data_IF_209433563752
#
_entry.id   IF_209433563752
#
_cell.length_a   1.000
_cell.length_b   1.000
_cell.length_c   1.000
_cell.angle_alpha   90.00
_cell.angle_beta   90.00
_cell.angle_gamma   90.00
#
_symmetry.space_group_name_H-M   'P 1'
#
loop_
_entity.id
_entity.type
_entity.pdbx_description
1 polymer ?
#
# COMPACT_ATOMS: atom_id res chain seq x y z
N UNK A 1 -4.63 30.37 -12.58
CA UNK A 1 -4.05 29.30 -11.14
C UNK A 1 -5.50 29.35 -10.54
N UNK A 2 -5.42 28.25 -9.67
CA UNK A 2 -6.65 27.33 -9.07
C UNK A 2 -6.50 28.23 -7.87
N UNK A 3 -7.69 28.76 -7.38
CA UNK A 3 -7.59 29.44 -5.85
C UNK A 3 -7.86 28.54 -5.25
N UNK A 4 -9.15 27.47 -5.28
CA UNK A 4 -9.42 27.02 -4.34
C UNK A 4 -9.35 25.30 -5.07
N UNK A 5 -9.74 24.07 -3.80
CA UNK A 5 -9.72 23.11 -4.49
C UNK A 5 -10.53 21.92 -3.14
N UNK A 6 -11.41 20.75 -4.01
CA UNK A 6 -11.61 20.13 -2.50
C UNK A 6 -11.05 18.64 -2.54
N UNK A 7 -10.32 18.18 -1.52
CA UNK A 7 -9.59 17.31 -1.42
C UNK A 7 -10.36 15.90 -0.78
N UNK A 8 -10.74 14.89 -0.96
CA UNK A 8 -11.11 13.73 -0.81
C UNK A 8 -10.73 12.88 0.14
N UNK A 9 -10.91 12.09 0.99
CA UNK A 9 -10.26 10.99 1.73
C UNK A 9 -11.06 10.52 2.55
N UNK A 10 -10.82 9.23 3.02
CA UNK A 10 -11.52 8.88 3.85
C UNK A 10 -11.14 9.22 5.64
N UNK A 11 -12.00 8.42 6.39
CA UNK A 11 -11.80 8.97 7.57
C UNK A 11 -11.10 8.50 8.99
N UNK A 12 -10.02 7.31 8.03
CA UNK A 12 -8.95 6.75 8.77
C UNK A 12 -8.06 7.61 9.72
N UNK A 13 -7.60 7.55 10.51
CA UNK A 13 -5.98 8.45 11.23
C UNK A 13 -5.00 8.53 10.10
N UNK A 14 -4.80 7.49 9.49
CA UNK A 14 -3.44 6.99 8.05
C UNK A 14 -4.34 8.00 6.51
N UNK A 15 -5.22 8.27 6.94
CA UNK A 15 -5.76 8.40 5.61
C UNK A 15 -5.87 9.95 5.41
N UNK A 16 -6.09 10.41 6.70
CA UNK A 16 -6.33 11.76 7.34
C UNK A 16 -4.58 12.62 7.50
N UNK A 17 -3.51 11.73 7.80
CA UNK A 17 -2.43 11.97 7.91
C UNK A 17 -1.90 12.41 6.69
N UNK A 18 -2.26 11.17 5.43
CA UNK A 18 -1.97 11.33 4.39
C UNK A 18 -2.43 12.65 3.12
N UNK A 19 -4.06 12.92 3.50
CA UNK A 19 -4.60 14.02 3.29
C UNK A 19 -3.91 15.29 3.61
N UNK A 20 -2.82 15.33 5.31
CA UNK A 20 -2.19 16.27 5.56
C UNK A 20 -0.98 16.62 4.71
N UNK A 21 -0.35 15.63 4.38
CA UNK A 21 0.62 15.51 3.43
C UNK A 21 0.62 16.04 2.60
N UNK A 22 -0.60 15.77 1.84
CA UNK A 22 -1.25 16.27 0.34
C UNK A 22 -1.16 17.71 0.51
N UNK A 23 -2.05 18.56 1.37
CA UNK A 23 -2.60 19.51 1.36
C UNK A 23 -1.28 20.18 1.74
N UNK A 24 -0.66 20.14 2.29
CA UNK A 24 0.95 20.60 2.82
C UNK A 24 1.71 20.67 1.91
N UNK A 25 1.97 19.82 0.89
CA UNK A 25 2.56 19.99 -0.30
C UNK A 25 1.75 21.02 -1.48
N UNK A 26 0.60 20.94 -1.71
CA UNK A 26 -0.44 21.85 -2.73
C UNK A 26 0.21 23.34 -1.98
N UNK A 27 -0.07 23.91 -0.66
CA UNK A 27 0.07 24.72 0.10
C UNK A 27 1.55 25.82 -0.25
N UNK A 28 2.24 24.58 -0.01
CA UNK A 28 3.74 25.14 -0.67
C UNK A 28 4.60 25.15 -1.59
N UNK A 29 3.35 24.34 -2.44
CA UNK A 29 3.85 24.69 -4.20
C UNK A 29 3.08 25.75 -4.77
N UNK A 30 2.03 26.44 -4.24
CA UNK A 30 0.68 27.06 -4.26
C UNK A 30 0.64 28.10 -3.38
N UNK A 31 1.87 29.09 -2.69
CA UNK A 31 1.10 29.98 -1.72
C UNK A 31 -0.39 30.74 -2.33
N UNK A 32 -1.44 30.55 -1.22
CA UNK A 32 -2.85 31.39 -1.13
C UNK A 32 -3.61 30.01 -2.05
N UNK A 33 -3.76 29.08 -2.29
CA UNK A 33 -4.41 27.89 -2.18
C UNK A 33 -5.16 27.57 -1.07
N UNK A 34 -6.76 27.64 -1.60
CA UNK A 34 -7.35 26.62 -0.17
C UNK A 34 -7.38 25.62 -0.31
N UNK A 35 -7.45 24.85 0.25
CA UNK A 35 -7.90 23.28 0.08
C UNK A 35 -8.67 23.02 1.39
N UNK A 36 -10.32 22.88 0.82
CA UNK A 36 -10.89 21.88 1.43
C UNK A 36 -10.82 20.88 1.73
N UNK A 37 -11.22 19.84 3.08
CA UNK A 37 -11.38 18.91 3.22
C UNK A 37 -12.57 18.54 3.02
N UNK A 38 -12.98 17.09 2.57
CA UNK A 38 -14.15 16.54 2.40
C UNK A 38 -13.74 15.02 2.82
N UNK A 39 -14.25 14.50 4.26
CA UNK A 39 -13.83 13.12 4.48
C UNK A 39 -15.69 12.30 3.69
N UNK A 40 -14.93 11.21 3.24
CA UNK A 40 -16.00 10.00 2.48
C UNK A 40 -15.73 8.62 3.44
N UNK A 41 -16.66 8.25 3.71
CA UNK A 41 -16.97 6.93 4.07
C UNK A 41 -16.89 5.67 2.99
N UNK A 42 -15.75 5.34 2.74
CA UNK A 42 -16.04 3.80 2.67
C UNK A 42 -16.66 2.71 2.63
N UNK A 43 -17.63 1.99 1.79
CA UNK A 43 -18.15 0.44 2.15
C UNK A 43 -17.31 -0.59 3.44
N UNK A 44 -15.66 -0.61 2.79
CA UNK A 44 -14.97 -1.07 3.94
C UNK A 44 -14.64 -0.58 5.32
N UNK A 45 -14.70 1.02 5.20
CA UNK A 45 -14.84 1.93 6.27
C UNK A 45 -16.15 1.32 7.79
N UNK A 46 -16.93 1.27 6.75
CA UNK A 46 -18.10 0.82 7.34
C UNK A 46 -18.38 -0.72 8.15
N UNK A 47 -17.84 -1.41 6.74
CA UNK A 47 -17.53 -2.91 7.22
C UNK A 47 -16.38 -3.77 7.92
N UNK A 48 -16.31 -3.07 8.92
CA UNK A 48 -14.52 -3.36 9.46
C UNK A 48 -14.64 -5.47 9.58
N UNK A 49 -15.83 -5.68 10.08
CA UNK A 49 -16.05 -7.59 10.23
C UNK A 49 -15.91 -8.26 9.17
N UNK A 50 -16.46 -7.54 7.55
CA UNK A 50 -16.27 -8.55 6.31
C UNK A 50 -14.99 -9.34 6.08
N UNK A 51 -14.63 -10.18 6.07
CA UNK A 51 -13.48 -10.73 5.45
C UNK A 51 -13.54 -10.25 3.83
N UNK A 52 -11.98 -9.54 3.75
CA UNK A 52 -11.62 -9.33 2.07
C UNK A 52 -12.15 -10.54 1.13
N UNK A 53 -12.41 -11.95 1.29
CA UNK A 53 -12.65 -13.17 0.64
C UNK A 53 -14.31 -13.41 0.02
N UNK A 54 -14.73 -12.26 1.46
CA UNK A 54 -16.15 -12.88 1.74
C UNK A 54 -17.15 -11.49 0.48
N UNK A 55 -16.32 -10.53 -0.11
CA UNK A 55 -16.91 -9.44 -0.32
C UNK A 55 -16.58 -10.32 -2.27
N UNK A 56 -16.03 -11.34 -2.40
CA UNK A 56 -15.97 -11.77 -3.66
C UNK A 56 -16.59 -13.36 -4.22
N UNK A 57 -17.83 -12.99 -2.84
CA UNK A 57 -18.77 -14.50 -3.22
C UNK A 57 -19.96 -14.28 -3.86
N UNK A 58 -20.08 -13.10 -4.16
CA UNK A 58 -21.30 -12.20 -5.19
C UNK A 58 -21.06 -12.27 -6.87
N UNK A 59 -22.19 -12.31 -7.58
CA UNK A 59 -22.24 -12.97 -9.02
C UNK A 59 -21.84 -11.65 -9.69
N UNK A 60 -20.89 -10.36 -9.00
CA UNK A 60 -19.81 -9.75 -8.88
C UNK A 60 -19.03 -9.47 -8.08
N UNK A 61 -17.69 -9.74 -8.49
CA UNK A 61 -16.55 -9.63 -7.56
C UNK A 61 -16.32 -8.00 -7.30
N UNK A 62 -16.21 -7.48 -6.04
CA UNK A 62 -16.47 -6.72 -5.20
C UNK A 62 -14.70 -6.05 -4.94
N UNK A 63 -14.13 -6.99 -5.41
CA UNK A 63 -12.41 -7.00 -4.94
C UNK A 63 -12.17 -5.62 -5.28
N UNK A 64 -12.43 -4.79 -6.37
CA UNK A 64 -12.21 -3.69 -7.34
C UNK A 64 -12.79 -2.32 -6.78
N UNK A 65 -12.01 -1.68 -5.34
CA UNK A 65 -12.77 -0.22 -5.16
C UNK A 65 -13.30 -0.56 -3.73
N UNK A 66 -13.28 -1.59 -2.66
CA UNK A 66 -13.64 -1.50 -1.62
C UNK A 66 -13.90 -0.27 -0.67
N UNK A 67 -12.13 0.27 -0.59
CA UNK A 67 -11.63 1.33 -0.39
C UNK A 67 -11.99 2.86 -1.15
N UNK A 68 -12.17 2.39 -2.84
CA UNK A 68 -11.87 3.71 -3.62
C UNK A 68 -13.28 4.49 -3.95
N UNK A 69 -14.21 3.20 -4.39
CA UNK A 69 -15.27 3.49 -4.82
C UNK A 69 -16.03 4.55 -4.53
N UNK A 70 -16.40 4.82 -3.05
CA UNK A 70 -17.18 6.15 -3.03
C UNK A 70 -16.53 7.30 -3.26
N UNK A 71 -15.30 7.36 -3.39
CA UNK A 71 -13.90 8.89 -3.63
C UNK A 71 -14.43 8.61 -5.21
N UNK A 72 -14.03 7.86 -5.94
CA UNK A 72 -14.06 7.83 -7.72
C UNK A 72 -15.78 8.52 -7.75
N UNK A 73 -16.99 7.90 -7.24
CA UNK A 73 -18.19 8.61 -7.53
C UNK A 73 -18.06 9.99 -6.88
N UNK A 74 -17.61 10.26 -5.60
CA UNK A 74 -17.04 11.90 -5.07
C UNK A 74 -16.81 12.49 -6.56
N UNK A 75 -15.45 12.29 -7.15
CA UNK A 75 -14.66 12.56 -8.08
C UNK A 75 -15.85 12.37 -9.44
N UNK A 76 -16.60 11.63 -9.62
CA UNK A 76 -17.47 11.47 -11.10
C UNK A 76 -18.58 12.49 -10.68
N UNK A 77 -18.93 12.42 -9.54
CA UNK A 77 -19.89 14.07 -9.22
C UNK A 77 -19.44 15.12 -8.91
N UNK A 78 -18.28 15.29 -9.20
CA UNK A 78 -17.79 16.77 -9.43
C UNK A 78 -17.98 17.46 -7.43
N UNK A 79 -18.02 16.35 -6.70
CA UNK A 79 -18.13 16.48 -5.17
C UNK A 79 -16.88 16.83 -4.15
N UNK A 80 -15.61 16.06 -5.01
CA UNK A 80 -14.06 16.51 -4.64
C UNK A 80 -13.40 16.32 -6.33
N UNK A 81 -12.67 17.79 -6.05
CA UNK A 81 -11.20 17.79 -7.29
C UNK A 81 -10.38 16.50 -7.09
N UNK A 82 -9.91 16.21 -5.93
CA UNK A 82 -9.13 14.82 -5.78
C UNK A 82 -8.97 14.61 -4.72
N UNK A 83 -9.11 13.21 -4.99
CA UNK A 83 -8.98 11.86 -3.97
C UNK A 83 -7.84 11.43 -3.76
N UNK A 84 -7.38 11.25 -2.45
CA UNK A 84 -6.08 11.09 -1.86
C UNK A 84 -5.77 9.17 -0.93
N UNK A 85 -4.48 9.01 -1.67
CA UNK A 85 -5.26 7.32 -1.41
C UNK A 85 -3.96 6.34 -0.87
N UNK A 86 -3.75 5.71 0.02
CA UNK A 86 -2.57 4.84 -0.50
C UNK A 86 -2.96 4.00 -1.56
N UNK A 87 -1.25 4.41 -2.51
CA UNK A 87 -1.51 3.57 -3.72
C UNK A 87 -1.53 2.09 -4.06
N UNK A 88 -0.98 1.50 -3.14
CA UNK A 88 -1.31 0.06 -2.58
C UNK A 88 -2.75 -0.99 -2.97
N UNK A 89 -3.42 0.44 -2.39
CA UNK A 89 -4.78 -0.12 -1.85
C UNK A 89 -5.97 -0.07 -3.20
N UNK A 90 -5.50 1.08 -3.69
CA UNK A 90 -6.01 1.32 -5.53
C UNK A 90 -6.01 0.19 -6.50
N UNK A 91 -6.92 -0.02 -7.41
CA UNK A 91 -7.06 -1.14 -8.16
C UNK A 91 -5.69 -1.04 -9.24
N UNK A 92 -5.16 -1.74 -9.75
CA UNK A 92 -4.23 -1.86 -10.76
C UNK A 92 -4.78 -1.22 -12.18
N UNK A 93 -6.32 -1.45 -12.15
CA UNK A 93 -7.06 -0.94 -13.66
C UNK A 93 -7.97 -0.13 -12.68
N UNK A 94 -7.63 1.38 -13.16
CA UNK A 94 -8.72 2.26 -12.89
C UNK A 94 -9.63 2.33 -13.88
N UNK A 95 -11.07 2.93 -13.85
CA UNK A 95 -12.23 3.00 -14.25
C UNK A 95 -11.73 4.23 -15.56
N UNK A 96 -12.73 3.67 -16.81
CA UNK A 96 -12.44 4.78 -17.55
C UNK A 96 -12.54 6.35 -17.18
N UNK A 97 -11.69 7.16 -17.11
CA UNK A 97 -11.36 8.84 -17.22
C UNK A 97 -11.14 8.80 -15.66
N UNK A 98 -11.01 7.69 -14.99
CA UNK A 98 -9.74 7.82 -13.39
C UNK A 98 -8.28 7.89 -13.61
N UNK A 99 -7.57 8.48 -13.07
CA UNK A 99 -6.14 8.23 -13.18
C UNK A 99 -5.35 8.80 -12.08
N UNK A 100 -4.17 8.53 -11.72
CA UNK A 100 -3.06 9.03 -10.86
C UNK A 100 -2.52 10.15 -11.63
N UNK A 101 -2.56 11.32 -10.88
CA UNK A 101 -2.14 12.68 -11.46
C UNK A 101 -0.96 12.85 -10.62
N UNK A 102 -0.62 12.32 -10.14
CA UNK A 102 0.54 12.74 -9.00
C UNK A 102 1.03 11.71 -7.79
N UNK A 103 2.18 11.98 -7.45
CA UNK A 103 2.12 10.64 -6.28
C UNK A 103 3.40 11.96 -5.53
N UNK A 104 3.00 11.67 -3.97
CA UNK A 104 4.51 12.39 -2.36
C UNK A 104 5.22 11.67 -3.08
N UNK A 105 6.50 12.06 -2.75
CA UNK A 105 7.94 11.71 -2.24
C UNK A 105 7.50 10.21 -1.43
N UNK A 106 8.05 9.02 -2.13
CA UNK A 106 7.50 7.69 -1.34
C UNK A 106 8.26 7.79 -0.11
N UNK A 107 7.27 7.46 1.05
CA UNK A 107 8.05 6.88 2.24
C UNK A 107 8.36 5.57 2.01
N UNK A 108 8.90 4.73 3.15
CA UNK A 108 9.89 4.05 3.54
C UNK A 108 8.86 2.66 3.29
N UNK A 109 9.63 1.66 2.37
CA UNK A 109 8.49 0.52 1.43
C UNK A 109 8.32 -0.40 2.38
N UNK A 110 9.45 -0.63 3.50
CA UNK A 110 9.65 -1.78 4.48
C UNK A 110 8.23 -2.45 4.76
N UNK A 111 8.06 -3.66 5.53
CA UNK A 111 7.46 -4.47 6.43
C UNK A 111 8.04 -4.31 7.63
N UNK A 112 7.28 -4.27 8.27
CA UNK A 112 7.83 -4.62 10.10
C UNK A 112 7.09 -5.69 10.93
N UNK A 113 7.66 -6.49 11.32
CA UNK A 113 7.50 -7.48 12.57
C UNK A 113 7.15 -6.82 14.04
N UNK A 114 5.81 -6.42 14.45
CA UNK A 114 5.73 -6.13 15.41
C UNK A 114 5.13 -7.37 16.56
N UNK A 115 6.27 -7.72 17.84
CA UNK A 115 6.43 -8.97 18.48
C UNK A 115 6.05 -8.72 19.69
N UNK A 116 5.53 -9.65 20.64
CA UNK A 116 5.61 -9.24 22.52
C UNK A 116 6.87 -10.04 22.54
N UNK A 117 7.82 -10.75 21.62
CA UNK A 117 9.07 -11.49 21.85
C UNK A 117 9.84 -10.53 21.16
N UNK A 118 11.23 -10.51 22.30
CA UNK A 118 12.04 -9.66 21.88
C UNK A 118 13.00 -10.40 20.80
N UNK A 119 13.81 -9.93 20.30
CA UNK A 119 14.84 -10.52 19.16
C UNK A 119 14.32 -10.47 17.38
N UNK A 120 13.06 -10.61 17.09
CA UNK A 120 12.53 -10.13 15.97
C UNK A 120 11.92 -11.35 15.29
N UNK A 121 12.18 -11.64 13.84
CA UNK A 121 11.62 -12.90 13.26
C UNK A 121 12.08 -14.20 13.42
N UNK A 122 13.45 -14.39 13.76
CA UNK A 122 14.42 -15.51 13.80
C UNK A 122 14.02 -16.01 15.08
N UNK A 123 13.61 -14.85 15.96
CA UNK A 123 13.87 -15.40 17.49
C UNK A 123 11.60 -16.05 17.92
N UNK A 124 11.21 -15.55 17.06
CA UNK A 124 9.99 -16.50 17.30
C UNK A 124 9.78 -17.63 17.43
N UNK A 125 9.25 -18.72 18.65
CA UNK A 125 9.21 -19.89 18.79
C UNK A 125 8.52 -20.46 17.39
N UNK A 126 9.11 -22.12 17.11
CA UNK A 126 8.11 -22.55 16.46
C UNK A 126 6.48 -22.86 16.36
N UNK A 127 5.71 -23.08 15.94
CA UNK A 127 4.59 -22.64 16.04
C UNK A 127 3.68 -21.42 16.56
N UNK A 128 4.38 -20.29 16.49
CA UNK A 128 3.85 -18.78 17.06
C UNK A 128 3.21 -18.51 16.01
N UNK A 129 1.89 -17.85 16.29
CA UNK A 129 1.28 -17.25 15.62
C UNK A 129 1.60 -15.93 15.22
N UNK A 130 1.09 -15.87 13.32
CA UNK A 130 1.41 -14.25 13.50
C UNK A 130 0.56 -13.75 12.55
N UNK A 131 -0.21 -12.33 12.98
CA UNK A 131 -1.38 -11.82 12.56
C UNK A 131 -0.87 -11.20 10.89
N UNK A 132 -1.69 -11.12 9.84
CA UNK A 132 -1.47 -10.94 8.91
C UNK A 132 -2.75 -11.08 7.90
N UNK A 133 -3.69 -10.12 7.05
CA UNK A 133 -4.49 -10.22 6.01
C UNK A 133 -3.78 -9.98 4.83
N UNK A 134 -2.51 -10.20 4.56
CA UNK A 134 -1.79 -10.24 3.46
C UNK A 134 -1.48 -11.41 2.82
N UNK A 135 -2.10 -11.50 1.56
CA UNK A 135 -1.68 -13.18 0.94
C UNK A 135 0.15 -12.56 0.94
N UNK A 136 0.91 -11.83 0.40
CA UNK A 136 1.33 -11.88 -0.37
C UNK A 136 2.64 -12.25 1.32
N UNK A 137 1.90 -11.53 2.16
CA UNK A 137 2.98 -11.20 3.62
C UNK A 137 3.19 -12.64 4.49
N UNK A 138 1.70 -13.20 4.26
CA UNK A 138 1.72 -14.74 4.58
C UNK A 138 2.69 -15.98 3.56
N UNK A 139 2.42 -15.63 2.65
CA UNK A 139 3.30 -16.77 1.85
C UNK A 139 4.83 -16.44 2.06
N UNK A 140 5.68 -14.85 2.22
CA UNK A 140 6.73 -14.76 2.40
C UNK A 140 7.20 -15.24 3.77
N UNK A 141 6.11 -15.02 4.82
CA UNK A 141 6.59 -15.16 5.83
C UNK A 141 6.95 -16.97 5.88
N UNK A 142 5.19 -18.06 5.58
CA UNK A 142 5.57 -19.41 5.72
C UNK A 142 6.54 -19.70 4.42
N UNK A 143 7.48 -18.94 3.47
CA UNK A 143 8.55 -19.52 3.29
C UNK A 143 9.75 -19.52 3.76
N UNK A 144 10.03 -18.06 4.50
CA UNK A 144 10.84 -18.06 5.45
C UNK A 144 10.89 -18.82 6.73
N UNK A 145 10.05 -18.78 7.32
CA UNK A 145 9.62 -19.83 8.47
C UNK A 145 8.45 -20.91 8.39
N UNK A 146 8.64 -21.98 7.71
CA UNK A 146 7.56 -22.67 7.39
C UNK A 146 6.97 -23.16 8.89
N UNK A 147 7.13 -22.98 10.11
CA UNK A 147 7.30 -23.50 11.16
C UNK A 147 6.43 -22.88 11.78
N UNK A 148 6.01 -21.35 11.11
CA UNK A 148 5.27 -20.40 11.90
C UNK A 148 3.85 -20.48 11.09
N UNK A 149 2.50 -20.53 12.03
CA UNK A 149 1.16 -19.98 11.98
C UNK A 149 1.02 -18.70 11.31
N UNK A 150 -0.02 -18.88 10.58
CA UNK A 150 -0.77 -17.34 10.48
C UNK A 150 -1.79 -17.02 10.62
N UNK A 151 -2.50 -15.96 10.80
CA UNK A 151 -3.54 -16.01 11.22
C UNK A 151 -4.06 -14.02 10.70
N UNK A 152 -5.87 -14.58 10.31
CA UNK A 152 -6.32 -13.46 9.93
C UNK A 152 -6.37 -12.27 10.63
N UNK A 153 -6.12 -10.65 10.38
CA UNK A 153 -6.09 -9.90 11.87
C UNK A 153 -6.65 -8.56 10.56
N UNK A 154 -7.41 -7.86 11.03
CA UNK A 154 -8.53 -6.80 10.84
C UNK A 154 -8.77 -5.45 11.56
N UNK A 155 -8.98 -4.39 11.16
CA UNK A 155 -9.30 -2.88 11.44
C UNK A 155 -7.67 -2.00 10.92
N UNK A 156 -7.59 -1.24 11.88
CA UNK A 156 -7.00 0.08 11.23
C UNK A 156 -5.14 -0.26 11.59
N UNK A 157 -4.52 0.44 11.32
CA UNK A 157 -3.21 0.04 12.16
C UNK A 157 -3.16 0.25 13.60
N UNK A 158 -3.19 1.58 14.08
CA UNK A 158 -3.52 1.22 15.97
C UNK A 158 -4.71 0.00 16.46
N UNK A 159 -5.69 0.19 16.18
CA UNK A 159 -6.90 -1.12 16.15
C UNK A 159 -5.90 -2.89 16.00
N UNK A 160 -5.04 -3.03 15.17
CA UNK A 160 -4.14 -4.18 15.29
C UNK A 160 -3.20 -4.14 15.88
N UNK A 161 -2.86 -3.12 16.35
CA UNK A 161 -1.68 -3.34 17.44
C UNK A 161 -2.41 -3.33 18.57
N UNK A 162 -3.88 -2.66 18.62
CA UNK A 162 -4.01 -3.12 20.28
C UNK A 162 -5.15 -5.07 20.14
N UNK A 163 -5.21 -4.91 19.13
CA UNK A 163 -5.88 -6.35 18.99
C UNK A 163 -4.25 -7.26 19.32
N UNK A 164 -3.55 -7.27 18.93
CA UNK A 164 -2.14 -7.62 19.43
C UNK A 164 -1.88 -8.12 20.64
N UNK A 165 -2.08 -7.05 21.47
CA UNK A 165 -1.35 -6.72 22.35
C UNK A 165 -2.71 -6.97 23.68
N UNK A 166 -3.86 -7.36 23.47
CA UNK A 166 -5.65 -8.12 23.99
C UNK A 166 -5.03 -9.30 23.29
N UNK A 167 -4.69 -10.05 22.64
CA UNK A 167 -4.91 -11.66 21.93
C UNK A 167 -3.95 -12.51 22.45
N UNK A 168 -4.14 -13.55 23.86
CA UNK A 168 -3.03 -13.77 24.47
C UNK A 168 -2.65 -15.23 23.74
N UNK A 169 -2.77 -15.14 22.54
CA UNK A 169 -2.63 -16.49 21.32
C UNK A 169 -1.51 -15.77 20.09
N UNK A 170 -1.98 -14.69 20.02
CA UNK A 170 -0.93 -13.89 18.69
C UNK A 170 0.57 -13.60 19.38
N UNK A 171 1.61 -14.37 18.83
CA UNK A 171 2.66 -13.45 19.16
C UNK A 171 3.58 -12.29 18.59
N UNK A 172 3.07 -12.09 17.43
CA UNK A 172 3.69 -11.07 16.60
C UNK A 172 2.21 -10.30 15.47
N UNK A 173 2.55 -9.48 14.66
CA UNK A 173 1.58 -9.63 13.58
C UNK A 173 2.45 -8.27 12.55
N UNK A 174 2.11 -8.55 11.17
CA UNK A 174 3.22 -7.92 10.19
C UNK A 174 2.23 -6.37 9.70
N UNK A 175 2.85 -5.22 9.81
CA UNK A 175 2.48 -4.01 8.76
C UNK A 175 3.32 -3.29 8.33
N UNK A 176 2.74 -2.34 7.40
CA UNK A 176 3.96 -1.49 6.38
C UNK A 176 4.54 -0.45 7.49
N UNK A 177 5.87 -0.29 7.62
CA UNK A 177 6.63 0.41 7.36
C UNK A 177 6.29 1.96 7.74
N UNK A 178 6.15 2.30 6.72
CA UNK A 178 5.19 3.97 5.74
C UNK A 178 3.92 4.23 7.04
N UNK A 179 3.28 3.11 7.53
CA UNK A 179 1.56 3.36 8.41
C UNK A 179 1.96 3.91 9.55
N UNK A 180 2.97 2.91 10.11
CA UNK A 180 3.47 3.36 11.65
C UNK A 180 4.15 4.97 11.60
N UNK A 181 5.39 4.99 10.81
CA UNK A 181 5.86 6.48 10.38
C UNK A 181 4.90 7.41 10.33
N UNK A 182 3.79 7.37 9.70
CA UNK A 182 2.95 8.68 9.45
C UNK A 182 2.00 8.46 10.47
N UNK A 183 1.81 7.62 11.72
CA UNK A 183 0.75 7.62 12.86
C UNK A 183 2.35 7.67 14.08
N UNK A 184 3.42 7.83 13.92
CA UNK A 184 4.30 8.17 14.89
C UNK A 184 4.71 6.91 15.93
N UNK A 185 3.99 5.59 15.22
CA UNK A 185 4.06 4.27 15.91
C UNK A 185 5.14 3.66 15.60
N UNK A 186 6.41 4.20 15.14
CA UNK A 186 7.62 3.41 14.66
C UNK A 186 8.49 3.72 15.83
N UNK A 187 8.26 3.54 17.30
CA UNK A 187 9.28 3.35 17.74
C UNK A 187 9.76 1.68 18.29
N UNK A 188 11.19 1.14 18.68
CA UNK A 188 11.72 0.20 18.41
C UNK A 188 11.11 -1.12 19.69
N UNK A 189 10.23 -0.08 20.64
CA UNK A 189 10.19 -0.65 21.83
C UNK A 189 8.94 0.11 22.30
N UNK A 190 7.96 -0.56 22.00
CA UNK A 190 6.76 0.46 22.95
C UNK A 190 5.76 -0.28 23.64
N UNK A 191 5.04 0.57 25.01
CA UNK A 191 4.17 -0.54 25.54
C UNK A 191 2.32 0.08 24.89
N UNK A 192 1.38 -1.17 25.49
CA UNK A 192 0.56 -0.63 24.44
C UNK A 192 -0.26 -1.94 25.79
N UNK A 193 -1.58 -1.20 26.24
CA UNK A 193 -2.27 -1.67 27.39
C UNK A 193 -1.11 -2.55 28.35
N UNK A 194 -0.43 -2.23 28.58
CA UNK A 194 0.66 -3.00 29.52
C UNK A 194 1.46 -3.79 28.87
N UNK A 195 1.36 -4.05 27.41
CA UNK A 195 2.29 -5.06 27.55
C UNK A 195 3.11 -4.49 25.95
N UNK A 196 4.73 -5.34 26.41
CA UNK A 196 5.71 -4.21 25.81
C UNK A 196 5.84 -5.18 24.34
N UNK A 197 5.87 -4.17 23.04
CA UNK A 197 5.51 -4.84 21.80
C UNK A 197 7.01 -4.67 21.78
N UNK A 198 7.99 -5.29 20.46
CA UNK A 198 9.03 -5.17 19.86
C UNK A 198 8.77 -4.70 18.28
N UNK A 199 9.66 -3.99 17.99
CA UNK A 199 9.62 -3.85 16.71
C UNK A 199 11.05 -4.37 15.61
N UNK A 200 10.57 -4.62 14.36
CA UNK A 200 11.47 -5.15 13.90
C UNK A 200 11.26 -4.60 12.13
N UNK A 201 12.15 -3.60 11.71
CA UNK A 201 11.92 -3.71 10.17
C UNK A 201 12.63 -4.72 9.61
N UNK A 202 12.02 -5.83 8.47
CA UNK A 202 12.03 -6.73 7.18
C UNK A 202 12.79 -6.12 6.67
N UNK A 203 14.11 -6.62 6.07
CA UNK A 203 15.29 -6.74 5.00
C UNK A 203 14.05 -6.66 3.82
N UNK A 204 14.16 -6.20 3.01
CA UNK A 204 13.14 -5.38 1.15
C UNK A 204 13.89 -6.57 0.60
N UNK A 205 14.95 -6.98 0.99
CA UNK A 205 15.60 -7.83 0.02
C UNK A 205 15.29 -9.27 -0.04
N UNK A 206 14.84 -9.91 1.19
CA UNK A 206 14.52 -10.94 1.51
C UNK A 206 12.89 -11.18 2.05
N UNK A 207 12.37 -9.85 2.64
CA UNK A 207 10.89 -9.64 2.65
C UNK A 207 10.18 -8.55 1.34
N UNK A 208 9.86 -9.25 0.29
CA UNK A 208 10.10 -7.95 -0.37
C UNK A 208 8.23 -7.21 -0.47
N UNK A 209 8.00 -5.84 -0.55
CA UNK A 209 6.72 -5.09 -0.38
C UNK A 209 6.19 -5.31 -1.15
N UNK A 210 4.41 -4.78 -1.07
CA UNK A 210 3.77 -4.34 -1.82
C UNK A 210 4.17 -3.74 -3.08
N UNK A 211 3.61 -3.79 -4.02
CA UNK A 211 3.75 -2.46 -5.57
C UNK A 211 2.90 -1.17 -4.98
N UNK A 212 3.34 -0.39 -4.86
CA UNK A 212 3.05 1.07 -4.30
C UNK A 212 3.17 1.35 -2.80
N UNK A 213 3.59 0.58 -2.28
CA UNK A 213 3.95 0.28 -0.83
C UNK A 213 4.74 1.54 -0.54
N UNK A 214 4.20 2.54 0.25
CA UNK A 214 4.66 3.83 0.32
C UNK A 214 4.10 5.00 0.31
N UNK A 215 3.73 4.72 -0.99
CA UNK A 215 3.23 5.89 -2.28
C UNK A 215 2.01 6.31 -1.39
N UNK A 216 1.69 7.56 -1.70
CA UNK A 216 0.07 8.83 -1.92
C UNK A 216 0.26 9.23 -2.58
N UNK A 217 -0.96 8.53 -3.61
CA UNK A 217 -0.96 9.04 -4.80
C UNK A 217 -2.52 10.00 -4.88
N UNK A 218 -2.69 10.86 -5.79
CA UNK A 218 -3.59 12.03 -5.89
C UNK A 218 -4.52 11.49 -7.08
N UNK A 219 -5.87 10.68 -7.49
CA UNK A 219 -6.27 10.76 -8.43
C UNK A 219 -7.18 11.95 -8.77
N UNK A 220 -7.85 11.78 -9.68
CA UNK A 220 -8.57 12.86 -10.42
C UNK A 220 -9.55 11.96 -11.61
N UNK A 221 -10.65 12.16 -12.03
CA UNK A 221 -11.24 12.14 -12.51
C UNK A 221 -11.47 13.05 -14.18
N UNK A 222 -11.74 12.88 -15.04
CA UNK A 222 -11.43 13.85 -16.86
C UNK A 222 -10.25 14.90 -16.65
N UNK A 223 -10.32 15.14 -17.40
CA UNK A 223 -9.32 16.54 -17.85
C UNK A 223 -9.86 18.03 -17.11
N UNK A 224 -8.73 18.60 -16.68
CA UNK A 224 -8.86 19.73 -16.18
C UNK A 224 -7.16 20.57 -16.23
N UNK A 225 -6.82 21.32 -16.98
CA UNK A 225 -5.35 21.36 -17.50
C UNK A 225 -5.11 22.47 -16.13
N UNK A 226 -6.02 23.00 -15.44
CA UNK A 226 -5.42 24.00 -14.40
C UNK A 226 -4.99 22.94 -13.11
N UNK A 227 -6.11 22.15 -13.02
CA UNK A 227 -5.68 20.64 -11.79
C UNK A 227 -4.88 19.76 -12.63
N UNK A 228 -4.48 19.96 -13.57
CA UNK A 228 -3.49 19.11 -13.94
C UNK A 228 -1.95 19.86 -13.67
N UNK A 229 -1.61 21.16 -14.04
CA UNK A 229 -0.93 21.84 -13.71
C UNK A 229 -0.64 22.47 -12.15
N UNK A 230 -1.56 22.34 -11.28
CA UNK A 230 -1.20 22.65 -10.04
C UNK A 230 -1.01 20.97 -9.29
N UNK A 231 -1.40 20.02 -9.90
CA UNK A 231 -1.03 18.75 -9.23
C UNK A 231 0.60 18.05 -9.96
N UNK A 232 1.01 18.69 -11.26
CA UNK A 232 2.18 18.52 -11.66
C UNK A 232 3.26 19.03 -10.76
N UNK A 233 3.18 20.33 -10.08
CA UNK A 233 4.02 21.23 -9.21
C UNK A 233 4.00 20.39 -7.76
N UNK A 234 3.22 19.20 -7.49
CA UNK A 234 3.88 18.07 -6.15
C UNK A 234 4.16 16.97 -6.38
N UNK A 235 3.75 16.56 -7.59
CA UNK A 235 4.35 15.58 -8.30
C UNK A 235 6.12 14.94 -8.14
N UNK A 236 6.31 14.11 -7.94
CA UNK A 236 7.64 13.34 -7.20
C UNK A 236 7.98 12.42 -8.31
N UNK A 237 8.66 12.63 -9.61
CA UNK A 237 8.84 12.30 -10.67
C UNK A 237 9.31 10.79 -10.36
N UNK A 238 10.45 10.39 -9.23
CA UNK A 238 10.96 9.09 -9.37
C UNK A 238 10.07 8.39 -8.55
N UNK A 239 9.63 8.58 -7.93
CA UNK A 239 8.52 8.05 -6.98
C UNK A 239 7.22 7.68 -8.31
N UNK A 240 7.07 8.69 -9.18
CA UNK A 240 6.01 8.12 -10.09
C UNK A 240 6.42 7.10 -11.39
N UNK A 241 7.53 6.89 -11.83
CA UNK A 241 8.28 5.93 -12.50
C UNK A 241 8.37 4.78 -11.86
N UNK A 242 8.57 4.82 -10.79
CA UNK A 242 8.63 3.75 -10.15
C UNK A 242 7.29 3.17 -9.61
N UNK A 243 6.19 3.65 -9.80
CA UNK A 243 4.89 3.15 -9.63
C UNK A 243 4.34 2.97 -10.62
N UNK A 244 4.94 3.72 -12.01
CA UNK A 244 4.32 2.56 -13.33
C UNK A 244 4.83 1.56 -13.39
N UNK A 245 5.91 1.57 -13.29
CA UNK A 245 6.49 0.10 -13.30
C UNK A 245 5.74 -0.86 -12.06
N UNK A 246 5.53 -0.90 -11.34
CA UNK A 246 5.59 -1.75 -10.65
C UNK A 246 3.63 -2.21 -11.02
N UNK A 247 3.31 -0.91 -11.46
CA UNK A 247 0.83 -1.14 -11.88
C UNK A 247 1.33 -1.72 -12.75
N UNK A 248 2.19 -1.54 -13.67
CA UNK A 248 2.42 -2.28 -15.15
C UNK A 248 2.57 -3.39 -15.24
N UNK A 249 3.97 -4.24 -14.09
CA UNK A 249 3.66 -5.20 -13.56
C UNK A 249 2.72 -6.13 -13.46
N UNK A 250 2.22 -5.50 -12.83
CA UNK A 250 0.75 -6.41 -12.20
C UNK A 250 -0.12 -6.07 -12.98
N UNK A 251 -0.33 -5.23 -13.93
CA UNK A 251 -1.20 -5.51 -15.51
C UNK A 251 -0.97 -6.65 -15.89
N UNK A 252 0.22 -6.92 -16.17
CA UNK A 252 0.94 -7.63 -17.01
C UNK A 252 0.39 -9.17 -16.51
N UNK A 253 0.92 -9.32 -15.31
CA UNK A 253 0.92 -10.81 -14.19
C UNK A 253 -0.98 -11.09 -14.55
N UNK A 254 -1.88 -9.87 -14.86
CA UNK A 254 -3.09 -10.37 -14.16
C UNK A 254 -3.32 -10.40 -12.91
N UNK A 255 -2.80 -9.78 -11.82
CA UNK A 255 -2.42 -9.60 -10.42
C UNK A 255 -3.84 -9.16 -10.03
N UNK A 256 -4.52 -9.99 -8.97
CA UNK A 256 -5.81 -9.38 -8.30
C UNK A 256 -4.96 -9.43 -7.01
N UNK A 257 -6.06 -8.64 -6.06
CA UNK A 257 -5.89 -8.45 -4.92
C UNK A 257 -4.99 -9.81 -4.15
N UNK A 258 -5.50 -10.76 -4.58
CA UNK A 258 -4.78 -12.03 -4.00
C UNK A 258 -3.86 -12.79 -4.68
N UNK A 259 -3.38 -12.31 -5.61
CA UNK A 259 -2.14 -12.81 -5.78
C UNK A 259 -0.82 -12.50 -5.30
N UNK A 260 -0.15 -13.41 -4.46
CA UNK A 260 0.67 -13.68 -3.71
C UNK A 260 2.36 -12.71 -4.15
N UNK A 261 2.19 -11.85 -4.79
CA UNK A 261 3.36 -10.74 -5.13
C UNK A 261 4.56 -9.49 -4.49
N UNK A 262 5.50 -10.62 -3.86
CA UNK A 262 6.34 -8.92 -3.47
C UNK A 262 6.65 -8.50 -4.89
N UNK A 263 7.25 -7.27 -4.46
CA UNK A 263 7.60 -5.94 -5.47
C UNK A 263 8.32 -5.13 -5.19
N UNK A 264 9.84 -4.63 -5.50
CA UNK A 264 10.51 -3.96 -5.11
C UNK A 264 10.62 -3.14 -6.44
N UNK A 265 11.15 -1.72 -6.75
CA UNK A 265 11.35 -0.68 -7.26
C UNK A 265 12.28 0.38 -6.60
N UNK A 266 13.21 0.42 -7.24
CA UNK A 266 14.17 1.70 -7.05
C UNK A 266 14.61 2.58 -8.17
N UNK A 267 14.98 3.60 -7.83
CA UNK A 267 15.70 4.46 -8.95
C UNK A 267 17.27 4.84 -8.53
N UNK A 268 18.11 4.93 -8.90
CA UNK A 268 20.03 5.13 -8.72
C UNK A 268 20.08 6.01 -10.24
N UNK A 269 20.43 7.67 -10.22
CA UNK A 269 20.44 8.39 -11.36
C UNK A 269 19.24 8.19 -12.21
N UNK A 270 19.43 7.48 -13.72
CA UNK A 270 18.76 7.38 -14.92
C UNK A 270 18.18 6.10 -14.93
N UNK A 271 18.65 5.47 -13.98
CA UNK A 271 18.14 3.54 -13.78
C UNK A 271 17.04 3.48 -12.96
N UNK A 272 16.53 1.98 -13.77
CA UNK A 272 15.41 2.09 -12.60
C UNK A 272 15.52 0.14 -12.31
N UNK A 273 15.54 0.08 -11.36
CA UNK A 273 15.57 -1.17 -10.93
C UNK A 273 14.34 -1.80 -10.12
N UNK A 274 14.02 -3.04 -10.74
CA UNK A 274 12.81 -3.79 -9.97
C UNK A 274 13.17 -5.27 -9.36
N UNK A 275 13.09 -5.21 -8.82
CA UNK A 275 13.10 -7.07 -8.19
C UNK A 275 11.42 -7.53 -7.65
N UNK A 276 11.05 -8.96 -8.26
CA UNK A 276 9.87 -9.06 -7.85
C UNK A 276 10.24 -10.88 -7.19
N UNK A 277 9.34 -11.35 -6.16
CA UNK A 277 8.64 -12.11 -6.01
C UNK A 277 7.04 -12.93 -6.06
N UNK A 278 7.42 -13.71 -6.93
CA UNK A 278 5.57 -14.18 -7.13
C UNK A 278 5.56 -15.59 -7.19
N UNK A 279 4.37 -16.12 -5.81
CA UNK A 279 4.32 -17.64 -5.19
C UNK A 279 3.00 -18.13 -5.82
N UNK A 280 2.72 -19.62 -5.70
CA UNK A 280 1.81 -19.71 -6.71
C UNK A 280 0.62 -19.75 -5.69
N UNK A 281 -0.22 -19.25 -6.37
CA UNK A 281 -2.06 -19.29 -5.75
C UNK A 281 -2.43 -20.56 -4.96
N UNK A 282 -2.83 -21.82 -6.73
CA UNK A 282 -3.19 -22.79 -5.91
C UNK A 282 -2.13 -23.69 -5.13
N UNK A 283 -0.66 -23.94 -5.28
CA UNK A 283 0.24 -24.81 -4.93
C UNK A 283 1.01 -23.43 -3.98
N UNK A 284 0.65 -24.02 -2.34
CA UNK A 284 1.73 -23.32 -1.15
C UNK A 284 3.13 -23.77 -1.03
N UNK A 285 3.51 -24.82 -1.06
CA UNK A 285 4.41 -25.49 -0.97
C UNK A 285 5.83 -25.33 -2.37
N UNK A 286 5.18 -25.03 -3.61
CA UNK A 286 5.70 -24.73 -4.76
C UNK A 286 6.81 -23.31 -4.09
N UNK A 287 8.09 -23.76 -5.06
CA UNK A 287 8.99 -22.47 -4.33
C UNK A 287 8.98 -20.99 -5.66
N UNK A 288 8.96 -19.72 -4.84
CA UNK A 288 8.63 -18.83 -5.74
C UNK A 288 9.28 -18.52 -6.97
N UNK A 289 9.08 -18.00 -7.81
CA UNK A 289 9.71 -17.21 -8.93
C UNK A 289 9.91 -16.02 -8.49
N UNK A 290 11.20 -16.32 -8.84
CA UNK A 290 11.91 -14.49 -8.42
C UNK A 290 12.56 -14.04 -9.54
N UNK A 291 12.74 -12.56 -10.15
CA UNK A 291 13.18 -12.59 -11.03
C UNK A 291 13.50 -10.48 -10.36
N UNK A 292 14.44 -9.76 -11.58
CA UNK A 292 14.99 -8.81 -11.55
C UNK A 292 14.75 -8.31 -13.08
N UNK A 293 14.81 -7.29 -13.07
CA UNK A 293 14.86 -6.42 -14.50
C UNK A 293 15.78 -4.63 -14.09
N UNK A 294 16.46 -3.99 -14.71
CA UNK A 294 17.29 -3.43 -14.95
C UNK A 294 17.16 -2.81 -15.92
N UNK A 295 16.76 -1.26 -16.32
CA UNK A 295 16.70 -0.51 -17.48
C UNK A 295 16.26 0.90 -17.32
N UNK A 296 15.96 2.23 -18.17
CA UNK A 296 15.66 3.54 -18.01
C UNK A 296 14.90 3.91 -17.33
N UNK A 297 15.12 5.42 -16.38
CA UNK A 297 13.66 5.35 -15.25
C UNK A 297 12.95 6.26 -16.28
N UNK A 298 13.37 6.48 -17.60
CA UNK A 298 12.12 6.88 -18.60
C UNK A 298 11.18 6.45 -19.44
N UNK A 299 11.73 5.19 -19.38
CA UNK A 299 10.67 3.71 -19.75
C UNK A 299 10.69 2.66 -18.86
N UNK A 300 9.52 3.25 -17.59
CA UNK A 300 9.37 2.62 -16.62
C UNK A 300 8.32 1.46 -16.81
N UNK A 301 7.65 1.22 -18.23
CA UNK A 301 6.95 0.35 -18.56
C UNK A 301 8.17 -1.20 -19.29
N UNK A 302 9.08 -0.45 -20.02
CA UNK A 302 9.50 -1.50 -20.97
C UNK A 302 10.57 -1.97 -19.50
N UNK A 303 10.74 -1.47 -18.60
CA UNK A 303 11.04 -2.20 -17.54
C UNK A 303 10.58 -3.50 -17.12
N UNK A 304 9.35 -2.91 -16.37
CA UNK A 304 8.07 -3.65 -16.31
C UNK A 304 8.08 -5.19 -17.01
N UNK A 305 8.15 -4.58 -18.22
CA UNK A 305 8.06 -5.79 -19.61
C UNK A 305 9.12 -6.94 -19.84
N UNK A 306 10.20 -6.33 -19.51
CA UNK A 306 11.56 -6.60 -19.12
C UNK A 306 11.31 -7.79 -17.97
N UNK A 307 10.67 -7.33 -16.78
CA UNK A 307 10.69 -8.10 -15.25
C UNK A 307 10.13 -9.11 -16.01
N UNK A 308 8.71 -9.03 -16.58
CA UNK A 308 7.28 -9.97 -16.71
C UNK A 308 7.85 -11.14 -18.00
N UNK A 309 8.99 -10.99 -18.57
CA UNK A 309 9.25 -11.95 -19.79
C UNK A 309 10.55 -12.97 -19.24
N UNK A 310 11.57 -12.48 -17.69
CA UNK A 310 12.00 -13.13 -17.36
C UNK A 310 11.70 -13.62 -16.31
N UNK A 311 10.15 -13.78 -15.71
CA UNK A 311 9.36 -14.75 -15.05
C UNK A 311 9.03 -15.85 -15.80
N UNK A 312 8.60 -15.46 -17.20
CA UNK A 312 7.74 -16.41 -17.63
C UNK A 312 8.34 -18.20 -17.75
#
# INVERSE_FOLDING_TARGET
>A
MLSSLILGTRGSELALAQATMTQAALEAAWPGIRVERQIIHSTGDLRPDLKLSEFNRGPQPVDKGIFTKELEIALQGAQIDIAVHSLKDVPTELGAGFRIAAVLPRAATEDVLISKIPGGLSALPAGSIVATSSVRRARQLKWLRPDLQVEDIRGNVPTRIKKLAAAGHLAALLLARAGLDRLNLSAEVSTVDGVELHQEILDKTTFLPAASQGAVAIEIFGSNPALEACLAAINHEPTFQCITAERHFLHLLKAGCQTPVGLSSSIDGETLRMDAVIFSESDPAAAPRVSQAIGAASEPESVAQALFENIA
#
